data_IF_264744222582
#
_entry.id   IF_264744222582
#
_cell.length_a   1.000
_cell.length_b   1.000
_cell.length_c   1.000
_cell.angle_alpha   90.00
_cell.angle_beta   90.00
_cell.angle_gamma   90.00
#
_symmetry.space_group_name_H-M   'P 1'
#
loop_
_entity.id
_entity.type
_entity.pdbx_description
1 polymer ?
#
# COMPACT_ATOMS: atom_id res chain seq x y z
N UNK A 1 -19.25 -28.89 -7.31
CA UNK A 1 -19.80 -27.63 -6.72
C UNK A 1 -18.29 -27.20 -6.42
N UNK A 2 -17.25 -26.41 -6.76
CA UNK A 2 -16.27 -25.96 -7.05
C UNK A 2 -15.54 -25.63 -5.54
N UNK A 3 -14.74 -26.59 -5.18
CA UNK A 3 -13.96 -26.43 -3.59
C UNK A 3 -13.14 -25.08 -3.60
N UNK A 4 -12.61 -25.10 -4.84
CA UNK A 4 -11.66 -23.23 -4.72
C UNK A 4 -12.75 -22.17 -5.08
N UNK A 5 -13.89 -22.20 -4.70
CA UNK A 5 -14.68 -20.88 -5.40
C UNK A 5 -15.49 -20.16 -3.41
N UNK A 6 -15.15 -21.18 -2.75
CA UNK A 6 -15.29 -21.25 -1.38
C UNK A 6 -14.21 -20.73 -0.37
N UNK A 7 -12.87 -20.93 -0.56
CA UNK A 7 -11.64 -20.55 -0.44
C UNK A 7 -11.35 -19.11 -0.84
N UNK A 8 -11.60 -18.86 -2.07
CA UNK A 8 -11.47 -17.89 -2.99
C UNK A 8 -11.73 -16.71 -2.69
N UNK A 9 -12.94 -16.74 -1.78
CA UNK A 9 -14.17 -15.30 -1.73
C UNK A 9 -13.30 -15.29 -0.42
N UNK A 10 -13.70 -15.30 0.42
CA UNK A 10 -13.20 -15.14 2.05
C UNK A 10 -11.49 -15.12 2.22
N UNK A 11 -10.90 -15.80 2.25
CA UNK A 11 -9.10 -15.73 2.22
C UNK A 11 -8.33 -14.83 2.01
N UNK A 12 -9.30 -14.29 -0.12
CA UNK A 12 -8.66 -13.52 -0.30
C UNK A 12 -8.87 -12.28 -0.45
N UNK A 13 -9.84 -12.01 0.55
CA UNK A 13 -9.92 -10.59 1.08
C UNK A 13 -8.97 -10.29 2.16
N UNK A 14 -9.03 -11.40 2.93
CA UNK A 14 -7.86 -11.48 3.69
C UNK A 14 -6.59 -11.49 3.03
N UNK A 15 -5.03 -11.61 3.43
CA UNK A 15 -4.05 -11.61 2.46
C UNK A 15 -3.99 -10.02 2.11
N UNK A 16 -4.74 -9.52 1.22
CA UNK A 16 -4.98 -8.06 0.57
C UNK A 16 -4.04 -7.01 1.02
N UNK A 17 -4.01 -6.73 2.17
CA UNK A 17 -2.98 -6.50 3.16
C UNK A 17 -1.23 -6.89 3.05
N UNK A 18 -1.46 -8.12 3.26
CA UNK A 18 -0.18 -8.60 3.40
C UNK A 18 0.74 -8.57 1.79
N UNK A 19 -0.20 -8.85 0.80
CA UNK A 19 -0.01 -8.70 -0.67
C UNK A 19 0.42 -7.10 -0.89
N UNK A 20 0.12 -6.52 -0.85
CA UNK A 20 0.02 -4.99 -0.57
C UNK A 20 1.46 -4.84 0.21
N UNK A 21 1.80 -5.01 0.70
CA UNK A 21 2.99 -4.85 1.76
C UNK A 21 3.71 -5.35 1.37
N UNK A 22 4.03 -6.33 1.04
CA UNK A 22 5.04 -7.09 0.25
C UNK A 22 5.42 -6.76 -1.24
N UNK A 23 4.34 -5.95 -1.87
CA UNK A 23 4.72 -5.84 -3.38
C UNK A 23 5.43 -3.94 -2.90
N UNK A 24 4.45 -3.08 -1.75
CA UNK A 24 5.71 -2.01 -1.53
C UNK A 24 7.03 -1.79 -0.61
N UNK A 25 7.09 -3.39 -0.29
CA UNK A 25 8.25 -3.61 0.32
C UNK A 25 9.75 -3.96 -0.76
N UNK A 26 9.13 -4.47 -2.12
CA UNK A 26 9.58 -4.58 -2.93
C UNK A 26 9.68 -3.45 -3.81
N UNK A 27 8.62 -2.71 -4.10
CA UNK A 27 9.27 -0.64 -4.51
C UNK A 27 9.95 -0.46 -3.87
N UNK A 28 10.14 -0.05 -2.75
CA UNK A 28 11.01 0.69 -1.54
C UNK A 28 12.19 0.12 -2.12
N UNK A 29 12.71 -1.23 -2.42
CA UNK A 29 13.98 -1.73 -2.29
C UNK A 29 14.46 -2.19 -3.41
N UNK A 30 13.50 -2.26 -4.44
CA UNK A 30 14.64 -3.38 -5.79
C UNK A 30 15.49 -2.60 -6.36
N UNK A 31 15.33 -1.37 -5.99
CA UNK A 31 16.16 0.15 -7.03
C UNK A 31 17.63 -0.56 -6.15
N UNK A 32 18.19 -1.28 -5.15
CA UNK A 32 18.65 -2.10 -4.56
C UNK A 32 19.64 -2.83 -5.33
N UNK A 33 19.04 -3.94 -5.42
CA UNK A 33 19.38 -5.00 -6.35
C UNK A 33 20.02 -4.13 -7.82
N UNK A 34 19.34 -3.62 -8.48
CA UNK A 34 19.83 -2.91 -9.58
C UNK A 34 20.98 -2.06 -9.53
N UNK A 35 21.38 -1.69 -8.26
CA UNK A 35 22.43 -0.60 -7.98
C UNK A 35 23.91 -2.23 -7.90
N UNK A 36 23.56 -2.80 -7.18
CA UNK A 36 24.68 -3.85 -7.10
C UNK A 36 24.97 -4.55 -8.08
N UNK A 37 24.14 -4.60 -9.02
CA UNK A 37 24.59 -5.44 -10.50
C UNK A 37 24.94 -4.10 -11.12
N UNK A 38 24.74 -3.07 -11.15
CA UNK A 38 25.24 -1.75 -11.90
C UNK A 38 26.80 -1.38 -11.47
N UNK A 39 27.33 -2.09 -9.79
CA UNK A 39 28.14 -1.40 -9.33
C UNK A 39 29.32 -2.70 -9.96
N UNK A 40 29.23 -3.90 -10.33
CA UNK A 40 29.64 -4.75 -11.15
C UNK A 40 30.06 -4.96 -12.11
N UNK A 41 29.27 -4.24 -12.95
CA UNK A 41 29.54 -3.77 -14.72
C UNK A 41 30.61 -3.10 -14.57
N UNK A 42 31.66 -3.42 -15.28
CA UNK A 42 32.77 -2.11 -15.70
C UNK A 42 32.97 -0.97 -15.38
N UNK A 43 34.02 -0.91 -15.17
CA UNK A 43 34.58 0.73 -14.32
C UNK A 43 34.59 1.71 -14.99
N UNK A 44 33.78 2.75 -14.99
CA UNK A 44 33.15 4.02 -16.51
C UNK A 44 33.00 5.20 -15.27
N UNK A 45 34.34 6.30 -15.51
CA UNK A 45 33.99 7.32 -14.61
C UNK A 45 32.70 8.62 -14.90
N UNK A 46 32.06 8.29 -16.09
CA UNK A 46 30.52 8.67 -16.07
C UNK A 46 29.46 8.09 -15.25
N UNK A 47 29.87 7.01 -15.18
CA UNK A 47 28.73 6.19 -14.16
C UNK A 47 28.64 6.48 -12.74
N UNK A 48 30.22 6.93 -12.13
CA UNK A 48 30.38 7.27 -10.52
C UNK A 48 29.43 8.72 -10.84
N UNK A 49 29.48 9.21 -11.58
CA UNK A 49 29.21 10.91 -11.52
C UNK A 49 27.01 10.67 -11.56
N UNK A 50 26.84 9.74 -12.44
CA UNK A 50 25.49 9.48 -12.59
C UNK A 50 24.60 8.93 -10.94
N UNK A 51 25.81 8.02 -10.47
CA UNK A 51 25.54 7.37 -9.09
C UNK A 51 25.60 8.22 -7.62
N UNK A 52 26.67 9.53 -7.49
CA UNK A 52 26.40 10.41 -6.81
C UNK A 52 25.09 11.33 -6.98
N UNK A 53 24.75 11.45 -7.73
CA UNK A 53 23.14 12.76 -7.96
C UNK A 53 21.80 11.10 -7.57
N UNK A 54 22.61 10.23 -8.63
CA UNK A 54 21.10 9.74 -8.15
C UNK A 54 21.16 8.42 -7.12
N UNK A 55 21.62 8.01 -6.41
CA UNK A 55 21.85 7.19 -5.16
C UNK A 55 20.82 8.55 -3.65
N UNK A 56 21.28 9.78 -3.58
CA UNK A 56 20.71 10.36 -2.53
C UNK A 56 19.06 10.63 -2.69
N UNK A 57 18.88 10.78 -4.20
CA UNK A 57 17.34 10.69 -4.23
C UNK A 57 16.37 9.63 -4.36
N UNK A 58 17.10 8.05 -4.54
CA UNK A 58 16.73 6.97 -4.14
C UNK A 58 16.96 6.77 -2.73
N UNK A 59 17.57 7.46 -1.83
CA UNK A 59 17.79 7.54 -0.31
C UNK A 59 16.67 7.98 0.46
N UNK A 60 16.36 8.98 -0.31
CA UNK A 60 15.35 9.96 0.16
C UNK A 60 13.75 9.34 -0.06
N UNK A 61 13.64 9.04 -1.46
CA UNK A 61 12.57 8.32 -1.42
C UNK A 61 12.83 6.94 -0.61
N UNK A 62 13.29 6.31 -0.36
CA UNK A 62 13.25 4.62 0.01
C UNK A 62 12.99 5.39 1.74
N UNK A 63 13.67 6.60 2.19
CA UNK A 63 13.75 6.72 3.68
C UNK A 63 11.75 7.03 3.90
N UNK A 64 11.46 8.25 2.61
CA UNK A 64 10.33 8.12 2.63
C UNK A 64 9.02 7.55 2.90
N UNK A 65 9.30 6.51 2.02
CA UNK A 65 8.95 4.94 1.50
C UNK A 65 8.51 4.46 3.38
N UNK A 66 9.46 4.41 3.65
CA UNK A 66 9.70 3.97 5.08
C UNK A 66 8.99 4.01 6.06
N UNK A 67 9.33 5.75 6.29
CA UNK A 67 8.64 6.09 7.39
C UNK A 67 7.15 6.57 7.11
N UNK A 68 6.69 6.94 5.82
CA UNK A 68 5.26 6.92 5.72
C UNK A 68 4.18 5.88 5.38
N UNK A 69 4.92 4.81 4.64
CA UNK A 69 4.06 3.62 4.38
C UNK A 69 4.47 2.28 4.95
N UNK A 70 5.50 1.88 5.17
CA UNK A 70 5.94 0.45 5.38
C UNK A 70 6.23 0.57 6.84
N UNK A 71 6.27 1.56 7.92
CA UNK A 71 6.23 1.61 9.13
C UNK A 71 5.13 1.02 10.29
N UNK A 72 4.19 2.37 9.31
CA UNK A 72 2.65 1.79 9.72
C UNK A 72 2.27 0.76 9.48
N UNK A 73 2.44 0.10 8.36
CA UNK A 73 1.55 -1.57 8.15
C UNK A 73 2.69 -2.34 8.65
N UNK A 74 3.65 -2.26 9.02
CA UNK A 74 4.22 -3.38 10.03
C UNK A 74 3.65 -2.94 11.32
N UNK A 75 3.92 -1.94 11.83
CA UNK A 75 3.32 -1.49 13.29
C UNK A 75 1.69 -2.96 13.15
N UNK A 76 0.82 -2.38 11.92
CA UNK A 76 -0.32 -3.31 11.27
C UNK A 76 -0.33 -4.23 11.97
N UNK A 77 0.93 -5.08 11.34
CA UNK A 77 0.69 -6.75 11.34
C UNK A 77 0.12 -7.22 12.17
N UNK A 78 0.45 -6.94 13.61
CA UNK A 78 0.01 -7.38 14.29
C UNK A 78 -1.58 -7.52 15.06
N UNK A 79 -2.55 -6.09 14.53
CA UNK A 79 -3.53 -5.99 14.15
C UNK A 79 -4.25 -6.63 13.72
N UNK A 80 -3.25 -6.80 12.28
CA UNK A 80 -4.13 -7.44 11.34
C UNK A 80 -3.89 -9.63 11.77
N UNK A 81 -3.19 -10.06 11.98
CA UNK A 81 -3.17 -11.31 13.01
C UNK A 81 -4.42 -11.43 14.13
N UNK A 82 -4.53 -10.56 14.66
CA UNK A 82 -5.69 -10.87 15.99
C UNK A 82 -6.86 -10.26 15.77
N UNK A 83 -6.97 -9.34 14.25
CA UNK A 83 -8.43 -9.29 13.55
C UNK A 83 -8.80 -7.69 14.65
N UNK A 84 -7.90 -7.22 15.05
CA UNK A 84 -8.05 -6.16 15.93
C UNK A 84 -8.31 -4.69 15.25
N UNK A 85 -9.56 -4.36 14.29
CA UNK A 85 -9.88 -3.29 13.73
C UNK A 85 -11.11 -2.18 13.89
N UNK A 86 -10.31 -1.29 13.50
CA UNK A 86 -11.34 0.12 13.82
C UNK A 86 -12.72 0.22 12.89
N UNK A 87 -13.60 0.52 13.25
CA UNK A 87 -14.83 0.87 12.28
C UNK A 87 -14.51 2.40 12.36
N UNK A 88 -15.26 2.65 11.15
CA UNK A 88 -16.24 3.90 11.09
C UNK A 88 -16.93 4.16 9.87
N UNK A 89 -17.48 5.14 10.29
CA UNK A 89 -18.61 5.34 8.78
C UNK A 89 -18.94 6.82 8.46
N UNK A 90 -19.43 7.08 7.17
CA UNK A 90 -19.27 8.32 6.85
C UNK A 90 -19.59 8.81 5.11
N UNK A 91 -19.37 9.79 4.84
CA UNK A 91 -19.41 10.12 3.24
C UNK A 91 -18.10 10.19 2.58
N UNK A 92 -17.89 9.31 1.29
CA UNK A 92 -16.64 9.50 0.43
C UNK A 92 -16.62 10.88 -0.10
N UNK A 93 -15.96 11.72 0.36
CA UNK A 93 -16.05 13.24 -0.33
C UNK A 93 -14.82 12.71 -1.65
N UNK A 94 -13.77 12.22 -1.80
CA UNK A 94 -12.36 12.19 -3.15
C UNK A 94 -12.43 10.73 -3.14
N UNK A 95 -11.92 10.43 -4.13
CA UNK A 95 -11.22 9.23 -4.33
C UNK A 95 -10.04 9.17 -5.73
N UNK A 96 -8.95 8.79 -4.94
CA UNK A 96 -8.05 9.16 -5.97
C UNK A 96 -7.42 7.28 -5.92
N UNK A 97 -7.73 6.75 -7.36
CA UNK A 97 -7.32 6.08 -7.87
C UNK A 97 -6.63 5.68 -9.21
N UNK A 98 -5.73 6.94 -9.83
CA UNK A 98 -5.40 7.45 -11.02
C UNK A 98 -3.78 7.73 -10.96
N UNK A 99 -3.08 7.66 -9.70
CA UNK A 99 -2.08 8.23 -9.74
C UNK A 99 -1.44 6.66 -10.23
N UNK A 100 -0.72 6.73 -10.86
CA UNK A 100 0.62 5.94 -10.98
C UNK A 100 1.82 6.04 -9.96
N UNK A 101 1.84 4.88 -9.14
CA UNK A 101 3.16 4.71 -8.31
C UNK A 101 1.96 5.58 -7.28
N UNK A 102 1.13 5.86 -6.47
CA UNK A 102 0.90 6.15 -5.57
C UNK A 102 -0.33 5.03 -5.03
N UNK A 103 -0.23 4.89 -3.65
CA UNK A 103 -0.98 4.25 -3.08
C UNK A 103 -2.82 4.51 -3.01
N UNK A 104 -3.23 3.79 -4.02
CA UNK A 104 -4.94 4.07 -4.32
C UNK A 104 -5.56 4.52 -2.41
N UNK A 105 -6.17 5.84 -2.37
CA UNK A 105 -6.75 6.19 -1.55
C UNK A 105 -7.76 6.58 -1.72
N UNK A 106 -8.66 7.16 -0.78
CA UNK A 106 -10.13 8.03 -0.46
C UNK A 106 -9.49 8.75 0.93
N UNK A 107 -11.03 9.79 0.51
CA UNK A 107 -11.38 10.38 1.87
C UNK A 107 -12.22 10.02 2.25
N UNK A 108 -12.56 10.47 3.76
CA UNK A 108 -13.58 9.88 4.31
C UNK A 108 -14.45 10.94 5.57
N UNK A 109 -15.19 11.58 5.66
CA UNK A 109 -15.42 12.81 7.04
C UNK A 109 -13.57 13.30 6.90
N UNK A 110 -13.86 13.73 5.80
CA UNK A 110 -12.11 14.54 5.86
C UNK A 110 -11.03 13.56 6.32
N UNK A 111 -10.95 12.84 6.61
CA UNK A 111 -9.54 11.40 6.80
C UNK A 111 -9.20 10.52 5.69
N UNK A 112 -8.01 10.52 5.48
CA UNK A 112 -7.39 9.74 4.40
C UNK A 112 -7.30 8.53 4.55
N UNK A 113 -7.93 7.30 3.75
CA UNK A 113 -7.68 6.01 3.83
C UNK A 113 -7.69 5.34 2.52
N UNK A 114 -6.42 4.32 2.91
CA UNK A 114 -5.86 3.41 1.93
C UNK A 114 -6.42 1.93 1.69
N UNK A 115 -6.46 1.49 0.42
CA UNK A 115 -7.01 0.11 -0.24
C UNK A 115 -6.80 -0.07 -1.44
N UNK A 116 -6.78 -1.78 -1.41
CA UNK A 116 -6.58 -1.93 -2.57
C UNK A 116 -7.81 -2.26 -3.53
N UNK A 117 -7.20 -1.63 -4.71
CA UNK A 117 -8.39 -1.08 -5.59
C UNK A 117 -9.03 -2.34 -6.68
N UNK A 118 -8.14 -3.74 -6.63
CA UNK A 118 -8.72 -4.49 -6.85
C UNK A 118 -9.68 -5.56 -6.08
N UNK A 119 -9.60 -5.12 -4.84
CA UNK A 119 -10.82 -5.81 -4.03
C UNK A 119 -12.02 -4.90 -3.74
N UNK A 120 -11.74 -3.46 -3.66
CA UNK A 120 -12.79 -2.44 -2.86
C UNK A 120 -12.90 -1.24 -4.73
N UNK A 121 -14.06 -1.46 -4.78
CA UNK A 121 -14.39 -0.48 -5.51
C UNK A 121 -15.18 0.45 -4.88
N UNK A 122 -15.02 2.41 -4.85
CA UNK A 122 -15.00 2.80 -4.21
C UNK A 122 -15.53 4.41 -4.74
N UNK A 123 -16.44 5.12 -4.56
CA UNK A 123 -17.00 6.34 -5.22
C UNK A 123 -17.37 6.95 -4.82
N UNK A 124 -17.52 8.16 -5.11
CA UNK A 124 -17.10 9.97 -4.62
C UNK A 124 -19.24 9.86 -4.31
N UNK A 125 -19.60 10.40 -3.02
CA UNK A 125 -20.34 11.05 -2.81
C UNK A 125 -21.84 10.02 -2.41
N UNK A 126 -21.05 8.67 -2.04
CA UNK A 126 -21.37 7.57 -1.39
C UNK A 126 -20.97 7.35 0.35
N UNK A 127 -22.11 6.54 1.02
CA UNK A 127 -22.05 6.75 2.21
C UNK A 127 -21.33 5.45 2.53
N UNK A 128 -19.92 5.34 3.12
CA UNK A 128 -19.18 3.66 3.88
C UNK A 128 -19.31 3.57 4.93
N UNK A 129 -19.63 2.36 5.66
CA UNK A 129 -18.76 1.70 6.76
C UNK A 129 -17.35 0.86 6.58
N UNK A 130 -16.17 1.61 7.31
CA UNK A 130 -15.03 0.98 7.11
C UNK A 130 -14.95 -0.07 7.78
N UNK A 131 -13.99 -0.74 8.06
CA UNK A 131 -13.51 -1.73 9.26
C UNK A 131 -11.74 -1.58 8.29
N UNK A 132 -10.93 -0.73 9.10
CA UNK A 132 -9.50 -0.77 8.66
C UNK A 132 -8.45 -0.89 9.63
N UNK A 133 -7.31 -0.71 9.75
CA UNK A 133 -6.13 -0.68 10.41
C UNK A 133 -5.94 0.45 11.11
N UNK A 134 -5.34 0.67 12.37
CA UNK A 134 -5.34 1.82 13.11
C UNK A 134 -3.96 2.53 12.54
N UNK A 135 -3.11 2.43 12.58
CA UNK A 135 -1.53 3.05 11.90
C UNK A 135 -1.29 3.17 10.19
N UNK A 136 -1.57 2.37 9.87
CA UNK A 136 -1.92 2.88 8.24
C UNK A 136 -3.13 3.13 7.78
N UNK A 137 -4.07 3.11 8.59
CA UNK A 137 -5.32 3.80 8.05
C UNK A 137 -6.04 3.15 6.32
N UNK A 138 -5.14 1.57 6.48
CA UNK A 138 -5.70 0.11 5.41
C UNK A 138 -6.98 -0.34 5.78
N UNK A 139 -7.93 -0.38 4.54
CA UNK A 139 -9.25 -0.63 5.18
C UNK A 139 -9.17 -2.28 4.63
N UNK A 140 -9.84 -2.80 5.26
CA UNK A 140 -9.87 -4.33 4.90
C UNK A 140 -11.10 -4.91 4.73
N UNK A 141 -12.25 -4.12 5.48
CA UNK A 141 -13.92 -4.35 4.75
C UNK A 141 -14.45 -3.33 5.14
N UNK A 142 -15.28 -2.71 3.51
CA UNK A 142 -16.02 -2.15 3.23
C UNK A 142 -17.12 -2.55 2.76
N UNK A 143 -18.18 -1.61 3.38
CA UNK A 143 -19.87 -1.84 3.03
C UNK A 143 -20.51 -0.05 2.77
N UNK A 144 -21.21 -0.46 1.04
CA UNK A 144 -22.15 0.83 1.18
C UNK A 144 -23.24 0.69 1.59
N UNK A 145 -22.97 1.76 2.51
CA UNK A 145 -24.19 1.89 3.32
C UNK A 145 -25.40 2.90 2.33
N UNK A 146 -27.08 2.96 2.34
CA UNK A 146 -27.68 3.51 1.82
C UNK A 146 -27.95 4.75 2.38
#
# INVERSE_FOLDING_TARGET
>A
MNIWKVFSKGNVKHMDFIIDTLFQIFFAFFWVIAFLIFLIKERNKKKYLFLIIFIPLLMIWTAYSYNHVLKPRLKDVSYYMNKDYKTTSGECSNVNTKSKGATPSFVLEGETYYYNPWFNKIHKDKNYKLRYLPNSKYVIELEEVK
#
